data_IF_152881022756
#
_entry.id   IF_152881022756
#
_cell.length_a   1.000
_cell.length_b   1.000
_cell.length_c   1.000
_cell.angle_alpha   90.00
_cell.angle_beta   90.00
_cell.angle_gamma   90.00
#
_symmetry.space_group_name_H-M   'P 1'
#
loop_
_entity.id
_entity.type
_entity.pdbx_description
1 polymer ?
#
# COMPACT_ATOMS: atom_id res chain seq x y z
N UNK A 1 4.62 34.33 0.35
CA UNK A 1 4.28 33.24 -0.59
C UNK A 1 4.37 31.88 0.13
N UNK A 2 3.00 31.47 0.32
CA UNK A 2 3.39 29.65 1.44
C UNK A 2 4.30 28.95 1.11
N UNK A 3 4.91 28.03 1.68
CA UNK A 3 6.05 26.88 0.81
C UNK A 3 5.10 26.23 0.19
N UNK A 4 3.69 25.70 0.25
CA UNK A 4 2.54 24.76 -0.39
C UNK A 4 3.00 25.19 -2.16
N UNK A 5 2.72 26.51 -2.32
CA UNK A 5 2.36 27.66 -3.25
C UNK A 5 3.68 27.47 -4.16
N UNK A 6 4.37 27.69 -3.01
CA UNK A 6 5.96 27.74 -4.26
C UNK A 6 6.41 26.19 -4.49
N UNK A 7 5.90 25.39 -3.83
CA UNK A 7 6.07 23.82 -4.40
C UNK A 7 4.89 23.55 -5.36
N UNK A 8 4.30 24.17 -5.42
CA UNK A 8 2.97 23.58 -6.69
C UNK A 8 3.85 25.21 -8.11
N UNK A 9 4.35 25.88 -7.69
CA UNK A 9 4.48 26.84 -8.61
C UNK A 9 5.67 26.38 -9.39
N UNK A 10 6.65 25.93 -8.60
CA UNK A 10 8.04 25.17 -8.91
C UNK A 10 7.99 23.89 -9.75
N UNK A 11 6.67 22.92 -9.71
CA UNK A 11 6.29 21.84 -10.00
C UNK A 11 5.53 22.15 -11.44
N UNK A 12 5.15 23.38 -11.33
CA UNK A 12 4.27 23.67 -12.62
C UNK A 12 5.67 24.28 -13.56
N UNK A 13 6.64 24.93 -13.23
CA UNK A 13 7.53 25.32 -13.71
C UNK A 13 8.38 24.14 -14.64
N UNK A 14 8.80 23.48 -13.83
CA UNK A 14 9.22 22.31 -14.29
C UNK A 14 8.87 21.49 -15.24
N UNK A 15 7.12 21.56 -15.13
CA UNK A 15 6.11 20.41 -16.31
C UNK A 15 6.38 21.63 -17.28
N UNK A 16 6.13 22.89 -17.49
CA UNK A 16 6.19 23.50 -18.37
C UNK A 16 7.98 23.66 -19.11
N UNK A 17 8.91 23.61 -18.64
CA UNK A 17 9.94 23.60 -19.36
C UNK A 17 11.03 22.08 -19.37
N UNK A 18 9.62 21.04 -19.33
CA UNK A 18 9.87 19.92 -19.60
C UNK A 18 10.19 19.82 -21.29
N UNK A 19 11.35 19.45 -21.44
CA UNK A 19 11.82 18.48 -23.10
C UNK A 19 11.64 17.15 -23.16
N UNK A 20 10.88 16.88 -23.74
CA UNK A 20 11.05 14.93 -24.17
C UNK A 20 12.25 14.76 -24.69
N UNK A 21 12.56 13.34 -24.10
CA UNK A 21 14.19 13.13 -25.07
C UNK A 21 13.74 11.78 -25.07
N UNK A 22 14.36 11.44 -26.33
CA UNK A 22 14.27 9.88 -26.72
C UNK A 22 15.23 8.88 -26.18
N UNK A 23 14.85 7.77 -26.00
CA UNK A 23 15.86 6.98 -25.34
C UNK A 23 15.60 5.69 -26.32
N UNK A 24 16.18 4.79 -26.64
CA UNK A 24 15.80 3.69 -27.31
C UNK A 24 16.38 2.24 -26.33
N UNK A 25 15.78 0.99 -26.50
CA UNK A 25 16.43 -0.13 -25.96
C UNK A 25 16.08 -1.27 -26.76
N UNK A 26 17.05 -2.17 -26.67
CA UNK A 26 17.26 -3.26 -27.33
C UNK A 26 16.32 -4.49 -26.35
N UNK A 27 15.31 -5.14 -26.93
CA UNK A 27 14.70 -6.50 -25.88
C UNK A 27 14.80 -7.53 -27.40
N UNK A 28 15.90 -8.67 -26.29
CA UNK A 28 15.84 -9.76 -26.94
C UNK A 28 14.91 -10.88 -26.07
N UNK A 29 14.23 -11.47 -27.44
CA UNK A 29 13.54 -12.98 -26.68
C UNK A 29 14.01 -13.89 -27.72
N UNK A 30 14.12 -14.93 -26.81
CA UNK A 30 14.96 -16.32 -27.29
C UNK A 30 13.32 -17.49 -27.50
N UNK A 31 12.55 -16.80 -26.99
CA UNK A 31 11.13 -17.95 -27.61
C UNK A 31 10.64 -19.04 -26.58
N UNK A 32 11.62 -18.52 -25.70
CA UNK A 32 11.89 -19.84 -24.35
C UNK A 32 11.50 -19.63 -23.17
N UNK A 33 10.35 -18.25 -23.31
CA UNK A 33 10.16 -17.17 -22.08
C UNK A 33 11.31 -16.51 -21.03
N UNK A 34 12.67 -16.60 -21.91
CA UNK A 34 13.66 -15.65 -21.29
C UNK A 34 13.50 -14.77 -22.04
N UNK A 35 13.17 -13.39 -21.56
CA UNK A 35 13.47 -11.96 -22.01
C UNK A 35 14.19 -11.38 -21.38
N UNK A 36 15.04 -10.96 -22.22
CA UNK A 36 16.87 -9.63 -22.16
C UNK A 36 16.08 -8.31 -22.40
N UNK A 37 16.56 -7.22 -21.60
CA UNK A 37 16.17 -6.11 -22.05
C UNK A 37 17.98 -4.98 -22.07
N UNK A 38 18.69 -4.32 -22.83
CA UNK A 38 19.81 -3.79 -22.34
C UNK A 38 19.22 -2.57 -22.45
N UNK A 39 20.30 -1.84 -21.10
CA UNK A 39 20.50 -0.65 -20.83
C UNK A 39 19.99 0.72 -22.28
N UNK A 40 19.82 1.72 -21.74
CA UNK A 40 18.68 3.09 -22.42
C UNK A 40 19.85 3.48 -23.46
N UNK A 41 20.06 3.73 -24.41
CA UNK A 41 20.72 4.00 -25.85
C UNK A 41 20.20 6.01 -26.39
N UNK A 42 20.86 7.19 -26.35
CA UNK A 42 20.64 8.04 -26.80
C UNK A 42 20.26 7.99 -28.47
N UNK A 43 21.05 7.12 -29.20
CA UNK A 43 21.25 7.31 -30.37
C UNK A 43 20.42 5.85 -30.82
N UNK A 44 19.58 6.00 -31.78
CA UNK A 44 18.98 4.55 -32.36
C UNK A 44 20.08 4.14 -32.98
N UNK A 45 21.05 4.32 -33.67
CA UNK A 45 21.87 3.43 -34.52
C UNK A 45 22.86 2.61 -33.44
N UNK A 46 22.99 2.99 -32.68
CA UNK A 46 23.63 1.99 -31.41
C UNK A 46 22.54 0.88 -30.97
N UNK A 47 21.40 1.31 -30.74
CA UNK A 47 20.27 0.10 -30.39
C UNK A 47 20.54 -0.68 -31.33
N UNK A 48 20.29 -0.35 -33.15
CA UNK A 48 19.97 -0.75 -34.09
C UNK A 48 21.43 -2.12 -34.18
N UNK A 49 22.97 -1.64 -33.95
CA UNK A 49 23.80 -2.40 -33.81
C UNK A 49 24.09 -3.28 -33.00
N UNK A 50 23.51 -3.07 -31.63
CA UNK A 50 23.52 -4.24 -30.86
C UNK A 50 22.58 -5.28 -30.72
N UNK A 51 20.93 -4.99 -31.69
CA UNK A 51 19.86 -5.67 -31.93
C UNK A 51 20.42 -6.81 -33.15
N UNK A 52 21.12 -6.15 -34.04
CA UNK A 52 21.76 -6.66 -35.69
C UNK A 52 23.01 -7.35 -34.83
N UNK A 53 23.31 -7.43 -33.95
CA UNK A 53 24.21 -8.15 -33.48
C UNK A 53 24.11 -9.69 -32.33
N UNK A 54 23.08 -9.51 -32.23
CA UNK A 54 22.44 -10.34 -31.49
C UNK A 54 21.55 -11.03 -32.25
N UNK A 55 20.95 -10.68 -33.01
CA UNK A 55 20.01 -11.44 -34.12
C UNK A 55 21.04 -12.64 -34.89
N UNK A 56 20.00 -13.86 -34.55
CA UNK A 56 20.65 -15.30 -35.12
C UNK A 56 22.01 -15.68 -34.52
N UNK A 57 22.29 -15.03 -33.16
CA UNK A 57 24.08 -15.31 -32.44
C UNK A 57 22.74 -16.04 -31.33
N UNK A 58 23.66 -17.48 -31.16
CA UNK A 58 23.42 -17.81 -29.67
C UNK A 58 22.91 -17.25 -28.35
N UNK A 59 21.85 -17.15 -27.48
CA UNK A 59 22.52 -16.54 -26.36
C UNK A 59 22.88 -17.32 -25.05
N UNK A 60 23.79 -17.09 -24.37
CA UNK A 60 24.72 -17.91 -23.47
C UNK A 60 24.17 -17.26 -22.18
N UNK A 61 23.59 -17.77 -20.75
CA UNK A 61 23.86 -17.72 -19.69
C UNK A 61 24.87 -17.39 -19.36
N UNK A 62 25.68 -16.50 -18.51
CA UNK A 62 26.93 -16.69 -18.35
C UNK A 62 26.66 -16.89 -16.39
N UNK A 63 25.76 -16.50 -15.93
CA UNK A 63 25.19 -16.30 -14.43
C UNK A 63 23.73 -15.91 -13.93
N UNK A 64 23.07 -16.70 -13.34
CA UNK A 64 21.97 -17.02 -12.30
C UNK A 64 22.52 -16.82 -10.88
N UNK A 65 21.52 -14.99 -10.60
CA UNK A 65 21.67 -14.66 -9.26
C UNK A 65 20.11 -15.38 -8.49
N UNK A 66 19.83 -16.14 -7.45
CA UNK A 66 18.83 -15.97 -7.04
C UNK A 66 18.91 -15.14 -5.54
N UNK A 67 17.96 -13.82 -5.68
CA UNK A 67 17.72 -13.20 -4.23
C UNK A 67 16.98 -13.30 -3.47
N UNK A 68 16.57 -13.53 -2.53
CA UNK A 68 15.45 -13.61 -1.60
C UNK A 68 14.84 -12.50 -1.00
N UNK A 69 14.22 -12.25 -1.13
CA UNK A 69 13.66 -10.58 -0.41
C UNK A 69 12.65 -10.97 0.73
N UNK A 70 12.79 -10.52 1.66
CA UNK A 70 11.75 -9.86 2.79
C UNK A 70 11.07 -9.26 2.60
N UNK A 71 9.86 -9.10 2.38
CA UNK A 71 9.03 -8.02 2.68
C UNK A 71 8.14 -7.76 4.09
N UNK A 72 8.06 -6.91 4.52
CA UNK A 72 7.44 -6.60 5.83
C UNK A 72 5.89 -6.60 5.50
N UNK A 73 5.08 -7.11 6.59
CA UNK A 73 3.58 -6.52 6.33
C UNK A 73 3.16 -5.02 6.06
N UNK A 74 2.60 -4.28 5.60
CA UNK A 74 2.04 -2.99 5.67
C UNK A 74 1.54 -2.36 6.80
N UNK A 75 2.43 -1.55 7.37
CA UNK A 75 2.31 -0.56 8.62
C UNK A 75 0.60 -0.11 8.69
N UNK A 76 0.22 -0.71 10.03
CA UNK A 76 -1.02 -0.42 10.26
C UNK A 76 -1.37 1.31 9.92
N UNK A 77 -2.58 1.93 9.75
CA UNK A 77 -3.45 3.63 9.34
C UNK A 77 -2.99 4.26 10.73
N UNK A 78 -2.64 5.46 10.21
CA UNK A 78 -2.99 6.79 10.63
C UNK A 78 -3.85 7.30 9.46
N UNK A 79 -4.32 8.40 10.00
CA UNK A 79 -5.12 9.10 9.39
C UNK A 79 -5.17 9.49 8.13
N UNK A 80 -3.67 10.33 8.23
CA UNK A 80 -3.56 10.62 6.87
C UNK A 80 -3.22 9.36 5.67
N UNK A 81 -2.62 8.08 5.90
CA UNK A 81 -2.47 7.16 4.95
C UNK A 81 -3.81 6.49 4.78
N UNK A 82 -4.83 6.68 5.80
CA UNK A 82 -6.09 6.37 5.40
C UNK A 82 -6.64 7.09 4.65
N UNK A 83 -6.51 8.37 4.40
CA UNK A 83 -7.94 9.00 3.44
C UNK A 83 -6.07 9.35 2.12
N UNK A 84 -4.96 8.85 2.34
CA UNK A 84 -4.04 8.78 0.75
C UNK A 84 -4.50 7.78 0.21
N UNK A 85 -5.29 6.33 0.65
CA UNK A 85 -5.17 5.40 0.12
C UNK A 85 -6.72 5.00 -0.18
N UNK A 86 -7.95 5.44 0.51
CA UNK A 86 -9.34 5.70 0.27
C UNK A 86 -9.62 7.09 -0.73
N UNK A 87 -8.88 7.86 -1.03
CA UNK A 87 -8.69 8.54 -1.93
C UNK A 87 -8.33 7.92 -3.17
N UNK A 88 -6.90 7.07 -3.23
CA UNK A 88 -6.80 6.16 -4.29
C UNK A 88 -7.68 5.02 -5.07
N UNK A 89 -8.05 4.55 -3.90
CA UNK A 89 -8.87 3.27 -4.63
C UNK A 89 -10.93 3.30 -4.28
N UNK A 90 -10.91 4.73 -3.96
CA UNK A 90 -12.26 4.95 -3.85
C UNK A 90 -12.43 6.61 -4.05
N UNK A 91 -11.74 7.57 -4.67
CA UNK A 91 -11.24 8.73 -4.85
C UNK A 91 -12.15 9.51 -3.50
N UNK A 92 -12.16 9.16 -2.65
CA UNK A 92 -12.73 9.92 -1.59
C UNK A 92 -11.93 11.25 -1.05
N UNK A 93 -12.46 12.47 -0.85
CA UNK A 93 -11.73 13.39 -0.14
C UNK A 93 -11.18 13.22 1.35
N UNK A 94 -10.16 13.81 1.72
CA UNK A 94 -9.78 13.92 3.07
C UNK A 94 -10.73 13.94 4.11
N UNK A 95 -11.60 15.02 3.54
CA UNK A 95 -12.82 15.19 4.56
C UNK A 95 -13.92 13.66 4.55
N UNK A 96 -14.24 13.53 3.48
CA UNK A 96 -15.16 12.18 3.41
C UNK A 96 -14.70 11.49 4.22
N UNK A 97 -13.34 11.23 4.12
CA UNK A 97 -12.87 10.06 4.24
C UNK A 97 -12.53 10.11 6.27
N UNK A 98 -11.97 11.48 6.65
CA UNK A 98 -12.46 11.76 7.99
C UNK A 98 -14.11 11.55 8.52
N UNK A 99 -14.75 11.81 8.04
CA UNK A 99 -16.07 11.80 8.05
C UNK A 99 -16.88 10.31 8.45
N UNK A 100 -16.18 9.64 7.72
CA UNK A 100 -16.97 8.17 7.63
C UNK A 100 -15.89 7.35 8.52
N UNK A 101 -14.49 7.74 8.87
CA UNK A 101 -13.79 7.10 9.67
C UNK A 101 -14.29 7.70 11.38
N UNK A 102 -14.91 8.74 11.36
CA UNK A 102 -15.46 9.41 12.36
C UNK A 102 -16.95 8.61 13.20
N UNK A 103 -17.99 8.82 11.85
CA UNK A 103 -19.05 7.47 12.34
C UNK A 103 -18.46 6.16 12.20
N UNK A 104 -17.89 5.63 11.46
CA UNK A 104 -17.20 4.13 12.27
C UNK A 104 -17.02 4.35 14.09
N UNK A 105 -16.21 5.48 14.29
CA UNK A 105 -15.53 5.06 15.65
C UNK A 105 -16.78 5.49 16.38
N UNK A 106 -17.70 6.62 16.32
CA UNK A 106 -19.21 6.23 16.80
C UNK A 106 -20.17 5.36 17.11
N UNK A 107 -19.90 4.22 16.24
CA UNK A 107 -20.83 3.19 15.90
C UNK A 107 -19.82 1.92 16.69
N UNK A 108 -18.78 2.21 17.13
CA UNK A 108 -17.52 1.85 18.01
C UNK A 108 -17.22 0.42 17.19
N UNK A 109 -16.62 0.56 15.89
CA UNK A 109 -16.19 -0.23 14.78
C UNK A 109 -14.77 0.06 14.56
N UNK A 110 -14.54 1.39 14.93
CA UNK A 110 -13.13 1.94 14.75
C UNK A 110 -12.59 2.15 16.26
N UNK A 111 -11.23 2.77 16.12
CA UNK A 111 -11.00 3.35 17.26
C UNK A 111 -10.77 4.29 16.49
N UNK A 112 -10.22 5.72 18.05
CA UNK A 112 -10.24 6.89 17.75
C UNK A 112 -9.61 7.66 16.18
N UNK A 113 -9.93 8.23 15.19
CA UNK A 113 -9.45 8.38 13.67
C UNK A 113 -8.39 9.09 13.58
N UNK A 114 -8.60 10.43 14.65
CA UNK A 114 -7.29 11.23 14.63
C UNK A 114 -6.21 10.78 15.22
N UNK A 115 -5.59 9.74 15.00
CA UNK A 115 -4.46 9.22 14.99
C UNK A 115 -3.28 9.70 14.44
N UNK A 116 -1.58 10.17 14.73
CA UNK A 116 -0.60 10.28 13.59
C UNK A 116 0.13 8.76 14.14
N UNK A 117 -0.10 7.86 14.86
CA UNK A 117 0.69 6.66 14.86
C UNK A 117 -0.07 5.64 14.02
N UNK A 118 1.05 4.82 13.72
CA UNK A 118 0.70 3.63 12.68
C UNK A 118 1.53 2.66 13.81
N UNK A 119 1.41 2.38 15.13
CA UNK A 119 1.93 1.83 16.20
C UNK A 119 0.94 1.38 17.05
N UNK A 120 0.78 0.16 17.94
CA UNK A 120 0.13 -0.30 19.27
C UNK A 120 1.00 0.03 20.16
N UNK A 121 0.26 -0.07 21.56
CA UNK A 121 0.91 -0.34 22.88
C UNK A 121 0.98 -1.55 23.07
N UNK A 122 1.96 -1.77 24.07
CA UNK A 122 1.66 -3.53 24.64
C UNK A 122 0.83 -3.84 25.68
N UNK A 123 0.15 -3.14 26.09
CA UNK A 123 -1.19 -3.01 27.15
C UNK A 123 -2.15 -3.99 26.10
N UNK A 124 -2.25 -3.04 24.45
CA UNK A 124 -3.01 -3.71 23.62
C UNK A 124 -3.06 -4.98 23.14
N UNK A 125 -1.84 -5.93 23.55
CA UNK A 125 -1.00 -7.37 22.79
C UNK A 125 -2.17 -7.89 23.31
N UNK A 126 -2.84 -8.36 24.16
CA UNK A 126 -3.45 -9.72 24.43
C UNK A 126 -5.00 -9.70 23.68
N UNK A 127 -5.16 -8.49 23.42
CA UNK A 127 -6.46 -7.92 22.89
C UNK A 127 -5.91 -8.41 21.11
N UNK A 128 -4.89 -7.80 20.48
CA UNK A 128 -4.49 -8.14 18.93
C UNK A 128 -4.91 -9.74 18.62
N UNK A 129 -4.65 -10.50 19.15
CA UNK A 129 -5.26 -12.09 19.07
C UNK A 129 -5.83 -12.37 18.84
N UNK A 130 -7.18 -11.78 19.90
CA UNK A 130 -8.70 -11.94 19.67
C UNK A 130 -8.95 -10.85 18.32
N UNK A 131 -8.74 -10.17 18.41
CA UNK A 131 -9.46 -9.16 17.28
C UNK A 131 -8.95 -9.94 15.47
N UNK A 132 -7.35 -10.23 15.63
CA UNK A 132 -7.25 -10.91 14.43
C UNK A 132 -8.22 -12.06 14.13
N UNK A 133 -8.42 -12.96 15.01
CA UNK A 133 -9.33 -13.84 14.96
C UNK A 133 -11.10 -13.31 14.21
N UNK A 134 -11.00 -12.83 15.04
CA UNK A 134 -12.47 -12.06 14.73
C UNK A 134 -12.92 -11.45 13.36
N UNK A 135 -11.36 -10.52 12.90
CA UNK A 135 -11.23 -10.22 11.57
C UNK A 135 -10.84 -11.16 10.21
N UNK A 136 -9.98 -12.22 10.47
CA UNK A 136 -10.13 -13.31 9.60
C UNK A 136 -11.37 -13.92 9.87
N UNK A 137 -11.70 -14.49 10.56
CA UNK A 137 -13.41 -15.51 10.55
C UNK A 137 -14.55 -14.38 9.77
N UNK A 138 -14.23 -13.38 9.98
CA UNK A 138 -15.41 -12.52 8.76
C UNK A 138 -15.00 -12.22 7.22
N UNK A 139 -13.53 -12.39 6.68
CA UNK A 139 -12.81 -12.82 5.70
C UNK A 139 -13.30 -13.65 4.89
N UNK A 140 -14.10 -13.85 3.17
CA UNK A 140 -14.43 -15.00 2.46
C UNK A 140 -13.66 -15.92 2.26
N UNK A 141 -12.00 -15.60 2.39
CA UNK A 141 -11.07 -16.45 2.30
C UNK A 141 -10.42 -17.21 2.92
N UNK A 142 -10.40 -16.74 4.60
CA UNK A 142 -9.95 -17.18 5.70
C UNK A 142 -10.57 -18.62 6.03
N UNK A 143 -11.16 -19.48 5.61
CA UNK A 143 -11.51 -20.88 6.08
C UNK A 143 -10.55 -21.70 6.10
N UNK A 144 -9.21 -21.26 5.46
CA UNK A 144 -8.15 -21.75 4.97
C UNK A 144 -6.41 -21.48 5.51
N UNK A 145 -6.97 -20.63 6.63
CA UNK A 145 -5.77 -19.26 6.67
C UNK A 145 -5.66 -19.28 8.78
N UNK A 146 -4.47 -20.21 8.74
CA UNK A 146 -4.07 -19.83 10.44
C UNK A 146 -3.28 -18.59 10.30
N UNK A 147 -4.02 -17.75 11.17
CA UNK A 147 -3.21 -16.25 11.00
C UNK A 147 -1.90 -16.10 11.77
N UNK A 148 -1.25 -16.00 11.06
CA UNK A 148 -0.16 -15.97 11.79
C UNK A 148 0.21 -14.97 12.49
N UNK A 149 -0.25 -13.91 13.77
CA UNK A 149 -0.08 -13.08 14.83
C UNK A 149 0.96 -12.76 15.00
N UNK A 150 1.64 -11.78 14.50
CA UNK A 150 2.83 -10.99 14.97
C UNK A 150 3.19 -9.75 15.53
N UNK A 151 2.66 -9.61 17.06
CA UNK A 151 2.91 -8.47 17.51
C UNK A 151 3.87 -7.38 17.59
N UNK A 152 4.75 -8.22 17.37
CA UNK A 152 6.53 -7.40 17.60
C UNK A 152 6.68 -6.53 16.73
N UNK A 153 5.92 -6.89 15.03
CA UNK A 153 5.59 -5.82 14.42
C UNK A 153 4.95 -4.40 14.11
N UNK A 154 3.85 -4.63 14.99
CA UNK A 154 3.20 -3.52 15.13
C UNK A 154 3.15 -2.71 16.18
N UNK A 155 3.84 -3.32 17.56
CA UNK A 155 3.71 -2.77 18.76
C UNK A 155 5.13 -1.90 18.94
N UNK A 156 4.85 -0.52 19.05
CA UNK A 156 6.45 0.26 19.93
C UNK A 156 5.72 1.01 20.49
N UNK A 157 5.37 1.61 22.15
CA UNK A 157 5.12 2.53 22.73
C UNK A 157 6.25 3.74 22.54
N UNK A 158 7.27 3.40 22.07
CA UNK A 158 7.63 5.15 21.85
C UNK A 158 7.48 5.71 20.40
N UNK A 159 6.54 4.97 19.73
CA UNK A 159 6.09 5.78 18.41
C UNK A 159 4.08 5.86 18.62
N UNK A 160 3.88 5.56 19.86
CA UNK A 160 2.54 6.17 20.70
C UNK A 160 2.48 7.41 21.01
N UNK A 161 2.13 8.51 20.96
CA UNK A 161 1.76 9.57 21.79
C UNK A 161 0.85 9.87 22.46
N UNK A 162 -0.46 10.53 21.68
CA UNK A 162 -1.63 9.79 22.38
C UNK A 162 -3.11 9.79 21.64
N UNK A 163 -2.46 8.82 20.72
CA UNK A 163 -2.77 7.87 20.05
C UNK A 163 -2.50 6.62 19.41
N UNK A 164 -2.66 5.23 19.23
CA UNK A 164 -2.70 4.14 18.88
C UNK A 164 -2.82 4.38 17.36
N UNK A 165 -1.96 3.73 16.51
CA UNK A 165 -2.79 3.67 14.94
C UNK A 165 -4.36 2.75 15.28
N UNK A 166 -5.13 3.26 14.10
CA UNK A 166 -6.24 2.59 13.26
C UNK A 166 -6.81 1.38 13.08
N UNK A 167 -7.50 0.57 13.93
CA UNK A 167 -7.39 -0.49 13.63
C UNK A 167 -9.15 -0.58 14.17
N UNK A 168 -9.90 -1.93 13.84
CA UNK A 168 -11.13 -2.54 14.04
C UNK A 168 -11.28 -2.60 15.54
N UNK A 169 -12.25 -2.84 16.46
CA UNK A 169 -12.42 -2.59 17.83
C UNK A 169 -13.02 -3.92 17.90
N UNK A 170 -12.21 -4.55 19.21
CA UNK A 170 -13.29 -6.16 19.61
C UNK A 170 -15.07 -6.05 19.90
N UNK A 171 -15.29 -4.48 20.25
CA UNK A 171 -16.78 -4.85 20.21
C UNK A 171 -17.35 -4.41 18.95
N UNK A 172 -16.42 -4.56 17.66
CA UNK A 172 -17.53 -4.90 16.77
C UNK A 172 -18.61 -5.82 16.34
N UNK A 173 -19.72 -5.89 16.20
CA UNK A 173 -20.25 -6.64 16.37
C UNK A 173 -20.05 -7.85 15.31
N UNK A 174 -19.79 -8.82 15.14
CA UNK A 174 -19.65 -10.21 14.42
C UNK A 174 -20.54 -10.23 13.71
N UNK A 175 -21.75 -10.06 13.83
CA UNK A 175 -22.98 -9.39 13.03
C UNK A 175 -22.90 -9.30 11.36
N UNK A 176 -23.31 -10.22 10.67
CA UNK A 176 -23.68 -8.91 9.20
C UNK A 176 -24.32 -8.41 9.28
N UNK A 177 -25.53 -7.98 9.64
CA UNK A 177 -26.60 -7.11 10.08
C UNK A 177 -26.10 -6.00 10.28
N UNK A 178 -24.71 -5.56 11.37
CA UNK A 178 -24.33 -4.02 11.60
C UNK A 178 -23.63 -3.93 11.01
N UNK A 179 -22.66 -4.72 9.88
CA UNK A 179 -21.84 -4.22 8.96
C UNK A 179 -22.77 -3.48 7.61
N UNK A 180 -24.02 -4.26 7.60
CA UNK A 180 -25.22 -4.12 6.22
C UNK A 180 -25.59 -2.84 6.43
N UNK A 181 -25.59 -2.52 7.99
CA UNK A 181 -26.29 -0.82 8.37
C UNK A 181 -25.69 0.37 7.90
N UNK A 182 -24.15 -0.24 7.58
CA UNK A 182 -23.20 0.70 7.00
C UNK A 182 -23.80 1.67 5.80
N UNK A 183 -23.21 3.22 5.70
CA UNK A 183 -22.87 3.65 4.51
C UNK A 183 -22.01 2.98 3.55
N UNK A 184 -22.35 3.41 2.12
CA UNK A 184 -20.82 2.44 1.40
C UNK A 184 -19.89 3.11 1.74
N UNK A 185 -19.40 4.27 2.02
CA UNK A 185 -18.32 4.81 2.67
C UNK A 185 -17.75 4.11 3.90
N UNK A 186 -18.34 4.16 4.47
CA UNK A 186 -18.15 3.62 6.42
C UNK A 186 -17.61 2.30 5.81
N UNK A 187 -18.51 1.48 5.11
CA UNK A 187 -18.17 -0.19 4.84
C UNK A 187 -16.97 -0.48 3.96
N UNK A 188 -16.56 0.63 2.84
CA UNK A 188 -15.36 0.91 2.11
C UNK A 188 -13.99 0.80 3.41
N UNK A 189 -14.29 2.01 3.88
CA UNK A 189 -13.32 1.97 5.18
C UNK A 189 -12.84 0.68 6.15
N UNK A 190 -14.23 0.83 6.54
CA UNK A 190 -13.55 -0.77 7.35
C UNK A 190 -13.16 -1.74 6.82
N UNK A 191 -13.17 -2.51 5.70
CA UNK A 191 -12.83 -2.83 4.60
C UNK A 191 -11.05 -3.14 4.37
N UNK A 192 -10.98 -1.00 4.18
CA UNK A 192 -9.21 -0.79 3.88
C UNK A 192 -8.50 -1.12 5.38
N UNK A 193 -9.26 -1.04 6.14
CA UNK A 193 -8.94 -0.90 7.92
C UNK A 193 -8.73 -2.26 8.19
N UNK A 194 -9.47 -3.57 8.00
CA UNK A 194 -9.17 -4.76 8.10
C UNK A 194 -8.50 -5.23 7.24
N UNK A 195 -7.77 -5.35 5.83
CA UNK A 195 -6.94 -5.58 5.18
C UNK A 195 -5.65 -5.63 5.09
N UNK A 196 -5.22 -4.35 6.32
CA UNK A 196 -3.82 -3.94 6.67
C UNK A 196 -3.63 -4.91 7.91
#
# INVERSE_FOLDING_TARGET
MTPTLAMLSAREAAISDFKPESFYTVKLDTGRGVVAQSERYADLNDARRLADSCNHNPAVVTRVEHKQRSENAPALYDLTALQRDANKLFGYTAQQTMEYAQGLYEKKMLTYPRSDSRHLTHDMEPSLRELAARVCGALPFADSLEPAVHPEQVIDDSKVTDHHALIPTVTMPGQTSAIDALTTGERDLLHLVRSE
#
